data_IF_541496583181
#
_entry.id   IF_541496583181
#
_cell.length_a   1.000
_cell.length_b   1.000
_cell.length_c   1.000
_cell.angle_alpha   90.00
_cell.angle_beta   90.00
_cell.angle_gamma   90.00
#
_symmetry.space_group_name_H-M   'P 1'
#
loop_
_entity.id
_entity.type
_entity.pdbx_description
1 polymer ?
#
# COMPACT_ATOMS: atom_id res chain seq x y z
N UNK A 1 -17.91 -3.66 -5.86
CA UNK A 1 -18.77 -3.37 -4.49
C UNK A 1 -19.05 -4.84 -5.16
N UNK A 2 -19.26 -5.65 -5.83
CA UNK A 2 -20.47 -7.22 -6.10
C UNK A 2 -19.29 -8.30 -6.28
N UNK A 3 -18.19 -8.11 -6.33
CA UNK A 3 -17.88 -9.44 -5.99
C UNK A 3 -17.37 -9.60 -4.69
N UNK A 4 -17.13 -8.91 -3.75
CA UNK A 4 -16.58 -9.35 -2.22
C UNK A 4 -18.07 -9.73 -1.55
N UNK A 5 -19.40 -9.52 -2.41
CA UNK A 5 -20.64 -9.99 -2.03
C UNK A 5 -20.41 -11.61 -3.18
N UNK A 6 -19.88 -11.84 -3.31
CA UNK A 6 -19.88 -13.46 -4.83
C UNK A 6 -19.32 -14.18 -3.67
N UNK A 7 -17.96 -13.83 -3.05
CA UNK A 7 -16.78 -14.31 -2.03
C UNK A 7 -17.66 -15.12 -1.16
N UNK A 8 -18.08 -14.01 -0.33
CA UNK A 8 -19.02 -14.54 1.19
C UNK A 8 -19.99 -15.13 0.15
N UNK A 9 -21.16 -15.28 -0.66
CA UNK A 9 -22.59 -16.03 -1.16
C UNK A 9 -22.06 -17.17 -1.19
N UNK A 10 -20.80 -17.18 -2.11
CA UNK A 10 -20.38 -18.48 -2.32
C UNK A 10 -19.52 -19.37 -1.05
N UNK A 11 -19.34 -18.83 0.17
CA UNK A 11 -18.90 -19.49 1.42
C UNK A 11 -20.03 -19.50 2.07
N UNK A 12 -21.13 -18.91 2.02
CA UNK A 12 -22.60 -19.07 2.85
C UNK A 12 -22.76 -20.61 3.16
N UNK A 13 -22.61 -21.51 1.65
CA UNK A 13 -23.22 -22.71 1.47
C UNK A 13 -22.11 -23.57 2.67
N UNK A 14 -22.27 -24.49 3.25
CA UNK A 14 -21.62 -25.52 4.33
C UNK A 14 -20.68 -26.23 3.32
N UNK A 15 -21.27 -26.90 2.40
CA UNK A 15 -20.92 -27.86 1.31
C UNK A 15 -19.41 -27.18 0.34
N UNK A 16 -19.66 -26.07 0.10
CA UNK A 16 -18.50 -25.21 -0.78
C UNK A 16 -17.65 -24.91 0.43
N UNK A 17 -17.48 -24.46 1.55
CA UNK A 17 -17.10 -23.94 2.42
C UNK A 17 -16.26 -25.01 2.69
N UNK A 18 -16.40 -26.27 3.00
CA UNK A 18 -16.05 -28.04 3.41
C UNK A 18 -14.55 -27.85 2.36
N UNK A 19 -15.51 -27.91 0.88
CA UNK A 19 -14.88 -28.45 -0.04
C UNK A 19 -13.52 -26.86 0.02
N UNK A 20 -13.41 -26.07 0.19
CA UNK A 20 -12.00 -25.12 0.34
C UNK A 20 -11.27 -25.25 1.66
N UNK A 21 -12.32 -25.71 2.18
CA UNK A 21 -11.16 -26.15 3.37
C UNK A 21 -9.91 -27.29 3.54
N UNK A 22 -10.85 -28.25 2.59
CA UNK A 22 -10.08 -29.25 2.47
C UNK A 22 -8.84 -29.55 1.59
N UNK A 23 -9.48 -28.41 0.65
CA UNK A 23 -8.27 -28.35 -0.72
C UNK A 23 -7.15 -27.21 0.14
N UNK A 24 -7.65 -26.53 0.75
CA UNK A 24 -6.99 -25.58 1.85
C UNK A 24 -5.55 -25.56 2.38
N UNK A 25 -5.93 -27.41 3.54
CA UNK A 25 -5.23 -27.85 4.05
C UNK A 25 -4.51 -29.10 3.29
N UNK A 26 -4.73 -29.34 2.53
CA UNK A 26 -4.09 -30.55 1.62
C UNK A 26 -4.15 -29.89 0.07
N UNK A 27 -2.95 -29.93 -0.53
CA UNK A 27 -2.91 -30.04 -1.98
C UNK A 27 -2.92 -29.91 -2.37
N UNK A 28 -3.59 -31.27 -2.91
CA UNK A 28 -4.10 -31.87 -4.19
C UNK A 28 -5.20 -32.99 -3.47
N UNK A 29 -6.67 -33.17 -3.49
CA UNK A 29 -7.13 -34.19 -3.15
C UNK A 29 -8.38 -34.90 -4.27
N UNK A 30 -8.31 -36.14 -4.12
CA UNK A 30 -9.15 -36.42 -5.27
C UNK A 30 -10.94 -36.63 -4.92
N UNK A 31 -11.54 -36.91 -6.39
CA UNK A 31 -12.86 -37.28 -6.15
C UNK A 31 -13.75 -37.87 -5.16
N UNK A 32 -13.01 -38.87 -4.66
CA UNK A 32 -13.76 -39.81 -3.75
C UNK A 32 -13.11 -39.92 -2.59
N UNK A 33 -12.09 -39.06 -2.43
CA UNK A 33 -11.74 -38.59 -0.91
C UNK A 33 -12.16 -37.13 -0.19
N UNK A 34 -12.77 -36.18 -1.93
CA UNK A 34 -13.56 -35.41 -1.41
C UNK A 34 -15.40 -35.63 -0.89
N UNK A 35 -15.70 -36.88 -1.93
CA UNK A 35 -16.99 -37.31 -1.86
C UNK A 35 -17.15 -37.54 -0.54
N UNK A 36 -16.46 -38.49 0.18
CA UNK A 36 -16.12 -39.38 1.48
C UNK A 36 -16.12 -38.03 2.50
N UNK A 37 -15.09 -36.92 2.66
CA UNK A 37 -15.46 -36.44 3.74
C UNK A 37 -16.94 -35.16 3.29
N UNK A 38 -17.25 -35.29 2.60
CA UNK A 38 -18.83 -34.39 2.40
C UNK A 38 -20.09 -34.90 3.06
N UNK A 39 -19.82 -36.73 2.89
CA UNK A 39 -21.22 -37.66 2.64
C UNK A 39 -21.86 -36.75 1.62
N UNK A 40 -22.19 -36.58 0.77
CA UNK A 40 -22.71 -36.07 -0.29
C UNK A 40 -22.99 -37.27 -1.21
N UNK A 41 -23.83 -37.23 -2.12
CA UNK A 41 -24.16 -37.90 -3.36
C UNK A 41 -23.21 -37.40 -4.45
N UNK A 42 -22.90 -38.31 -5.83
CA UNK A 42 -22.19 -37.82 -6.42
C UNK A 42 -22.53 -36.68 -7.05
N UNK A 43 -23.79 -36.70 -7.82
CA UNK A 43 -24.21 -34.96 -8.68
C UNK A 43 -23.89 -34.16 -7.84
N UNK A 44 -24.43 -34.12 -6.65
CA UNK A 44 -24.41 -33.27 -5.17
C UNK A 44 -23.10 -32.29 -5.37
N UNK A 45 -22.24 -33.42 -5.09
CA UNK A 45 -20.90 -33.30 -5.46
C UNK A 45 -19.91 -32.65 -6.39
N UNK A 46 -20.56 -32.58 -7.81
CA UNK A 46 -19.98 -32.40 -8.71
C UNK A 46 -20.79 -31.01 -9.23
N UNK A 47 -22.22 -31.06 -8.66
CA UNK A 47 -22.69 -29.19 -8.37
C UNK A 47 -21.68 -28.37 -7.55
N UNK A 48 -21.08 -28.76 -6.73
CA UNK A 48 -20.58 -27.86 -5.95
C UNK A 48 -19.56 -27.69 -6.48
N UNK A 49 -18.65 -28.82 -7.13
CA UNK A 49 -17.28 -28.64 -7.80
C UNK A 49 -17.51 -27.68 -9.60
N UNK A 50 -18.91 -27.43 -9.55
CA UNK A 50 -19.17 -26.95 -10.95
C UNK A 50 -19.20 -25.41 -10.88
N UNK A 51 -19.80 -25.38 -9.66
CA UNK A 51 -20.05 -23.74 -9.01
C UNK A 51 -18.69 -22.96 -8.82
N UNK A 52 -17.81 -23.87 -8.21
CA UNK A 52 -16.60 -23.90 -7.55
C UNK A 52 -15.35 -23.64 -8.93
N UNK A 53 -15.83 -24.19 -9.84
CA UNK A 53 -14.48 -24.63 -10.69
C UNK A 53 -13.74 -23.16 -11.73
N UNK A 54 -14.16 -21.89 -11.25
CA UNK A 54 -13.13 -20.90 -11.48
C UNK A 54 -12.69 -20.40 -9.95
N UNK A 55 -12.16 -21.19 -9.10
CA UNK A 55 -11.24 -21.30 -8.02
C UNK A 55 -10.49 -22.51 -7.80
N UNK A 56 -10.96 -23.43 -8.58
CA UNK A 56 -10.55 -24.77 -8.84
C UNK A 56 -9.49 -24.89 -9.91
N UNK A 57 -8.55 -26.18 -9.65
CA UNK A 57 -7.91 -26.48 -10.82
C UNK A 57 -8.14 -27.77 -10.70
N UNK A 58 -8.19 -28.57 -11.73
CA UNK A 58 -7.91 -29.64 -12.29
C UNK A 58 -6.63 -30.17 -12.86
N UNK A 59 -5.63 -31.35 -11.99
CA UNK A 59 -4.80 -31.95 -12.42
C UNK A 59 -4.27 -32.84 -13.43
N UNK A 60 -3.34 -33.59 -14.12
CA UNK A 60 -3.52 -34.44 -14.83
C UNK A 60 -3.62 -35.56 -14.53
N UNK A 61 -4.05 -35.90 -12.85
CA UNK A 61 -4.29 -37.22 -12.22
C UNK A 61 -5.81 -37.09 -12.08
N UNK A 62 -6.35 -35.75 -12.33
CA UNK A 62 -7.98 -35.79 -12.17
C UNK A 62 -8.01 -35.60 -10.71
N UNK A 63 -7.08 -34.89 -9.85
CA UNK A 63 -7.00 -34.28 -8.58
C UNK A 63 -7.41 -33.08 -8.67
N UNK A 64 -8.72 -32.31 -7.32
CA UNK A 64 -8.63 -31.16 -7.74
C UNK A 64 -7.55 -30.44 -6.43
N UNK A 65 -7.20 -29.39 -6.73
CA UNK A 65 -6.45 -27.92 -5.66
C UNK A 65 -7.22 -27.01 -6.12
N UNK A 66 -6.84 -26.11 -5.22
CA UNK A 66 -7.16 -24.26 -5.21
C UNK A 66 -5.88 -23.70 -6.14
N UNK A 67 -6.68 -22.94 -6.83
CA UNK A 67 -6.05 -21.98 -8.14
C UNK A 67 -5.66 -20.67 -6.85
N UNK A 68 -5.26 -19.45 -7.43
CA UNK A 68 -4.58 -18.38 -6.57
C UNK A 68 -6.08 -18.09 -5.73
N UNK A 69 -7.13 -17.51 -6.36
CA UNK A 69 -8.17 -17.46 -6.30
C UNK A 69 -9.28 -18.72 -5.14
N UNK A 70 -8.76 -19.41 -5.38
CA UNK A 70 -8.97 -20.39 -4.26
C UNK A 70 -8.69 -20.58 -2.91
N UNK A 71 -7.23 -20.00 -2.98
CA UNK A 71 -6.33 -20.48 -1.97
C UNK A 71 -6.94 -18.89 -1.03
N UNK A 72 -6.91 -18.10 -1.68
CA UNK A 72 -7.45 -16.90 -1.31
C UNK A 72 -8.84 -16.89 -0.29
N UNK A 73 -10.28 -17.58 -0.90
CA UNK A 73 -11.44 -17.77 -0.17
C UNK A 73 -11.14 -18.92 0.99
N UNK A 74 -9.74 -19.61 0.83
CA UNK A 74 -9.41 -20.41 2.16
C UNK A 74 -9.28 -19.31 2.93
N UNK A 75 -7.87 -18.28 3.15
CA UNK A 75 -7.19 -17.63 3.55
C UNK A 75 -8.46 -17.03 4.28
N UNK A 76 -10.06 -16.22 3.75
CA UNK A 76 -10.78 -15.80 3.81
C UNK A 76 -11.68 -16.10 5.43
N UNK A 77 -11.99 -17.42 4.81
CA UNK A 77 -12.41 -18.36 5.79
C UNK A 77 -11.60 -18.63 7.03
N UNK A 78 -10.48 -18.81 7.28
CA UNK A 78 -9.30 -18.85 8.22
C UNK A 78 -9.14 -17.65 8.86
N UNK A 79 -9.06 -16.27 8.02
CA UNK A 79 -8.50 -15.45 8.77
C UNK A 79 -9.80 -14.29 9.25
N UNK A 80 -11.26 -14.28 9.02
CA UNK A 80 -12.24 -14.06 9.02
C UNK A 80 -12.06 -12.34 8.20
N UNK A 81 -11.44 -12.30 7.16
CA UNK A 81 -10.99 -11.06 6.68
C UNK A 81 -10.74 -11.32 5.08
N UNK A 82 -11.20 -10.60 4.15
CA UNK A 82 -10.33 -10.17 2.83
C UNK A 82 -8.96 -9.29 2.82
N UNK A 83 -8.45 -10.04 2.45
CA UNK A 83 -7.17 -9.62 1.93
C UNK A 83 -6.85 -8.05 1.55
N UNK A 84 -6.67 -7.16 2.57
CA UNK A 84 -6.51 -5.50 1.93
C UNK A 84 -5.94 -4.98 0.48
N UNK A 85 -4.89 -6.45 0.28
CA UNK A 85 -4.00 -6.42 -1.00
C UNK A 85 -5.34 -6.56 -2.46
N UNK A 86 -6.36 -7.26 -2.00
CA UNK A 86 -7.11 -7.56 -3.66
C UNK A 86 -8.27 -6.24 -3.43
N UNK A 87 -8.46 -5.59 -2.45
CA UNK A 87 -9.22 -4.49 -2.61
C UNK A 87 -8.92 -3.60 -3.77
N UNK A 88 -7.55 -2.76 -3.58
CA UNK A 88 -6.87 -2.26 -4.34
C UNK A 88 -6.43 -3.06 -5.61
N UNK A 89 -6.06 -4.55 -5.64
CA UNK A 89 -6.19 -5.19 -6.70
C UNK A 89 -7.17 -4.60 -7.75
N UNK A 90 -8.49 -5.00 -7.50
CA UNK A 90 -9.40 -5.20 -7.88
C UNK A 90 -10.09 -3.74 -8.50
N UNK A 91 -9.72 -2.28 -7.39
CA UNK A 91 -10.18 -1.39 -7.60
C UNK A 91 -9.27 -0.14 -8.73
N UNK A 92 -7.66 -0.91 -8.64
CA UNK A 92 -6.75 -0.73 -9.88
C UNK A 92 -6.82 -1.56 -10.46
N UNK A 93 -7.67 -1.87 -11.51
CA UNK A 93 -8.03 -2.66 -12.67
C UNK A 93 -6.50 -2.57 -13.84
N UNK A 94 -6.45 -0.92 -14.03
CA UNK A 94 -5.29 -0.26 -15.01
C UNK A 94 -4.20 -0.56 -14.56
N UNK A 95 -3.25 -0.96 -15.32
CA UNK A 95 -1.69 -0.98 -15.58
C UNK A 95 -1.10 0.58 -15.00
N UNK A 96 -1.75 1.45 -15.24
CA UNK A 96 -1.07 2.80 -14.77
C UNK A 96 -2.02 2.73 -13.45
N UNK A 97 -2.49 2.55 -13.01
CA UNK A 97 -3.43 2.42 -11.76
C UNK A 97 -1.91 2.09 -10.31
N UNK A 98 -2.05 0.57 -10.94
CA UNK A 98 -0.63 -0.47 -10.33
C UNK A 98 -0.15 0.05 -10.40
N UNK A 99 1.25 1.00 -11.13
CA UNK A 99 2.01 1.30 -11.33
C UNK A 99 2.27 2.78 -10.77
N UNK A 100 0.82 3.83 -10.31
CA UNK A 100 1.36 5.18 -9.39
C UNK A 100 1.33 4.63 -8.06
N UNK A 101 0.45 3.26 -7.64
CA UNK A 101 0.10 2.83 -6.18
C UNK A 101 1.03 2.09 -5.74
N UNK A 102 2.54 1.70 -6.70
CA UNK A 102 3.79 1.16 -6.25
C UNK A 102 2.93 -0.74 -5.73
N UNK A 103 1.59 -1.13 -6.48
CA UNK A 103 0.86 -1.96 -5.79
C UNK A 103 1.80 -3.48 -6.03
N UNK A 104 2.91 -3.38 -6.91
CA UNK A 104 3.55 -4.67 -7.15
C UNK A 104 4.58 -4.62 -6.02
N UNK A 105 4.94 -3.42 -6.03
CA UNK A 105 6.25 -3.24 -4.84
C UNK A 105 5.36 -3.40 -3.13
N UNK A 106 4.70 -2.84 -3.03
CA UNK A 106 3.93 -3.09 -1.31
C UNK A 106 3.37 -4.36 -1.37
N UNK A 107 2.95 -5.10 -2.74
CA UNK A 107 2.44 -6.50 -2.54
C UNK A 107 3.98 -7.40 -1.76
N UNK A 108 4.94 -6.83 -2.71
CA UNK A 108 6.25 -7.67 -1.61
C UNK A 108 6.79 -7.71 -0.83
N UNK A 109 5.94 -6.37 -0.23
CA UNK A 109 6.32 -6.54 1.60
C UNK A 109 5.73 -7.06 2.63
N UNK A 110 5.40 -8.24 2.03
CA UNK A 110 4.80 -9.63 3.15
C UNK A 110 6.47 -9.94 3.69
N UNK A 111 7.70 -9.72 3.03
CA UNK A 111 8.39 -10.34 4.12
C UNK A 111 9.44 -8.94 4.04
N UNK A 112 9.08 -8.04 4.97
CA UNK A 112 9.52 -6.97 5.05
C UNK A 112 10.77 -6.44 5.27
N UNK A 113 11.59 -7.46 5.65
CA UNK A 113 13.10 -7.82 5.70
C UNK A 113 13.71 -7.44 4.18
N UNK A 114 13.24 -8.25 4.01
CA UNK A 114 13.52 -8.20 2.19
C UNK A 114 13.60 -6.35 1.27
N UNK A 115 12.63 -5.60 1.78
CA UNK A 115 12.17 -4.40 1.58
C UNK A 115 12.76 -3.23 2.55
N UNK A 116 12.99 -3.65 3.44
CA UNK A 116 13.88 -2.82 4.72
C UNK A 116 14.77 -2.20 4.25
N UNK A 117 15.59 -2.61 3.28
CA UNK A 117 16.96 -1.94 3.00
C UNK A 117 16.85 -0.83 1.88
N UNK A 118 15.82 -1.43 1.21
CA UNK A 118 15.81 0.19 -0.26
C UNK A 118 14.69 1.23 0.27
N UNK A 119 13.58 1.23 1.83
CA UNK A 119 13.39 1.95 2.08
C UNK A 119 13.92 3.29 3.15
N UNK A 120 15.21 2.20 3.62
CA UNK A 120 16.24 2.88 4.25
C UNK A 120 16.95 4.12 3.26
N UNK A 121 16.98 3.46 2.03
CA UNK A 121 17.96 4.29 1.54
C UNK A 121 17.17 5.16 0.62
N UNK A 122 15.88 5.13 0.24
CA UNK A 122 15.30 6.26 -0.14
C UNK A 122 15.05 7.32 0.72
N UNK A 123 14.89 6.99 2.38
CA UNK A 123 15.05 8.03 3.28
C UNK A 123 16.44 8.83 3.56
N UNK A 124 17.31 8.09 3.33
CA UNK A 124 18.69 8.34 3.35
C UNK A 124 18.99 9.40 2.51
N UNK A 125 18.63 8.95 1.21
CA UNK A 125 18.72 9.72 -0.45
C UNK A 125 17.49 11.21 -0.13
N UNK A 126 16.59 10.79 0.48
CA UNK A 126 15.47 11.99 0.45
C UNK A 126 16.24 12.90 1.85
N UNK A 127 16.71 12.71 2.76
CA UNK A 127 17.57 13.42 3.59
C UNK A 127 18.48 14.26 3.51
N UNK A 128 19.67 13.13 2.53
CA UNK A 128 20.94 14.03 1.89
C UNK A 128 20.28 14.65 0.64
N UNK A 129 19.12 14.50 -0.18
CA UNK A 129 18.83 15.64 -0.59
C UNK A 129 17.98 16.70 -0.37
N UNK A 130 17.50 16.52 0.52
CA UNK A 130 17.00 17.66 1.31
C UNK A 130 18.19 19.17 1.68
N UNK A 131 19.12 18.42 2.69
CA UNK A 131 20.10 18.76 3.22
C UNK A 131 21.01 19.48 2.07
N UNK A 132 21.33 19.41 0.40
CA UNK A 132 22.04 19.63 -0.36
C UNK A 132 21.41 21.23 -1.06
N UNK A 133 19.91 20.95 -0.99
CA UNK A 133 18.80 21.36 -2.09
C UNK A 133 18.80 22.89 -1.21
N UNK A 134 19.18 22.61 0.56
CA UNK A 134 18.88 23.44 1.45
C UNK A 134 16.96 23.66 1.94
N UNK A 135 16.39 22.27 1.42
CA UNK A 135 15.08 22.56 1.65
C UNK A 135 14.46 22.20 3.17
N UNK A 136 13.93 22.70 4.01
CA UNK A 136 13.31 22.44 5.08
C UNK A 136 12.23 21.23 4.90
N UNK A 137 12.22 19.85 5.25
CA UNK A 137 11.06 19.06 5.48
C UNK A 137 10.27 19.34 6.11
N UNK A 138 8.66 19.33 6.06
CA UNK A 138 7.88 19.55 6.90
C UNK A 138 6.87 18.41 6.51
N UNK A 139 7.12 17.30 7.25
CA UNK A 139 6.03 16.05 6.23
C UNK A 139 6.28 16.26 4.62
N UNK A 140 5.11 16.13 4.75
CA UNK A 140 4.65 16.38 3.10
C UNK A 140 5.02 17.62 2.03
N UNK A 141 5.31 18.92 3.11
CA UNK A 141 5.84 20.19 2.28
C UNK A 141 7.46 20.06 2.85
N UNK A 142 8.16 21.17 1.58
CA UNK A 142 9.63 21.62 1.40
C UNK A 142 9.11 23.31 1.65
N UNK A 143 9.82 23.81 2.73
CA UNK A 143 10.09 25.10 2.32
C UNK A 143 11.42 25.40 2.23
N UNK A 144 11.57 26.61 1.51
CA UNK A 144 12.86 27.32 1.07
C UNK A 144 13.45 28.09 2.47
N UNK A 145 14.82 28.48 2.14
CA UNK A 145 15.73 29.07 3.08
C UNK A 145 15.63 28.63 4.22
N UNK A 146 16.44 27.00 4.24
CA UNK A 146 16.80 26.74 5.47
C UNK A 146 18.02 27.68 6.44
N UNK A 147 17.42 28.19 7.26
CA UNK A 147 19.10 28.77 8.12
C UNK A 147 19.23 27.80 8.91
N UNK A 148 18.94 26.50 9.02
CA UNK A 148 19.02 25.20 9.44
C UNK A 148 20.37 24.40 9.36
N UNK A 149 21.35 23.90 9.54
CA UNK A 149 22.78 23.37 9.62
C UNK A 149 22.36 22.12 8.52
N UNK A 150 22.84 21.50 7.52
CA UNK A 150 22.87 20.43 7.08
C UNK A 150 22.32 19.36 7.41
N UNK A 151 22.71 19.36 9.12
CA UNK A 151 22.59 17.90 9.72
C UNK A 151 21.13 18.16 10.92
N UNK A 152 20.69 19.45 11.02
CA UNK A 152 19.69 19.75 11.42
C UNK A 152 18.66 19.46 10.51
N UNK A 153 18.62 19.40 9.27
CA UNK A 153 17.70 19.67 7.91
C UNK A 153 17.50 17.88 8.03
N UNK A 154 18.78 17.01 7.65
CA UNK A 154 18.83 15.71 7.84
C UNK A 154 17.94 15.35 8.77
N UNK A 155 18.38 15.34 9.95
CA UNK A 155 17.96 15.00 11.38
C UNK A 155 16.02 15.11 11.14
N UNK A 156 16.27 16.08 11.01
CA UNK A 156 14.57 16.89 10.89
C UNK A 156 13.51 16.00 9.90
N UNK A 157 14.17 15.36 8.59
CA UNK A 157 14.07 14.55 7.64
C UNK A 157 13.18 13.55 8.39
N UNK A 158 14.28 12.80 9.28
CA UNK A 158 14.14 11.33 9.47
C UNK A 158 12.98 11.40 10.80
N UNK A 159 12.82 12.37 11.87
CA UNK A 159 11.59 12.72 12.35
C UNK A 159 10.37 12.88 11.97
N UNK A 160 10.07 13.37 10.97
CA UNK A 160 9.40 13.42 10.11
C UNK A 160 8.99 12.43 9.79
N UNK A 161 9.58 11.48 9.09
CA UNK A 161 8.80 10.05 9.10
C UNK A 161 9.15 9.14 9.76
N UNK A 162 9.88 8.93 10.68
CA UNK A 162 9.40 8.49 11.85
C UNK A 162 8.03 9.03 12.30
N UNK A 163 7.75 10.55 12.86
CA UNK A 163 6.55 10.70 13.26
C UNK A 163 5.51 10.22 12.26
N UNK A 164 5.59 10.21 10.88
CA UNK A 164 4.17 9.63 10.54
C UNK A 164 4.12 8.48 10.48
N UNK A 165 4.98 7.62 10.47
CA UNK A 165 5.03 5.97 11.40
C UNK A 165 4.44 5.75 11.96
N UNK A 166 4.75 6.70 13.24
CA UNK A 166 4.29 6.76 14.86
C UNK A 166 2.62 7.40 14.50
N UNK A 167 2.46 8.35 13.91
CA UNK A 167 1.33 8.94 13.80
C UNK A 167 0.06 7.90 13.27
N UNK A 168 0.57 7.58 11.90
CA UNK A 168 -0.38 6.23 11.24
C UNK A 168 -0.58 5.00 12.08
N UNK A 169 0.42 4.21 12.85
CA UNK A 169 -0.19 3.56 13.62
C UNK A 169 -1.00 3.53 14.79
N UNK A 170 -0.46 4.94 15.31
CA UNK A 170 -1.13 5.23 16.33
C UNK A 170 -3.53 5.82 15.97
N UNK A 171 -3.10 6.53 15.10
CA UNK A 171 -4.37 6.40 14.13
C UNK A 171 -5.15 5.10 13.55
N UNK A 172 -4.64 4.07 13.02
CA UNK A 172 -4.86 2.80 12.94
C UNK A 172 -5.34 2.11 14.22
N UNK A 173 -4.64 2.30 15.27
CA UNK A 173 -5.27 1.74 16.37
C UNK A 173 -6.13 2.31 16.92
N UNK A 174 -6.58 3.90 17.13
CA UNK A 174 -7.74 4.92 17.73
C UNK A 174 -8.79 4.20 16.73
N UNK A 175 -8.59 4.68 15.74
CA UNK A 175 -10.39 4.27 14.81
C UNK A 175 -10.05 2.63 14.32
N UNK A 176 -9.54 1.67 13.83
CA UNK A 176 -9.79 0.73 13.44
C UNK A 176 -9.47 -0.28 15.04
N UNK A 177 -8.79 -0.03 15.84
CA UNK A 177 -8.19 -1.22 16.72
C UNK A 177 -7.19 -1.98 15.97
N UNK A 178 -6.85 -1.70 15.07
CA UNK A 178 -5.91 -2.64 14.57
C UNK A 178 -4.28 -2.71 15.09
N UNK A 179 -3.65 -3.81 15.17
CA UNK A 179 -2.70 -3.88 16.33
C UNK A 179 -1.68 -5.18 15.52
N UNK A 180 -0.16 -4.96 15.41
CA UNK A 180 0.32 -5.70 14.60
C UNK A 180 1.17 -5.44 13.20
N UNK A 181 1.89 -6.16 12.69
CA UNK A 181 2.53 -5.66 11.42
C UNK A 181 3.26 -4.28 11.03
N UNK A 182 3.62 -3.85 12.65
CA UNK A 182 4.72 -2.54 12.66
C UNK A 182 5.89 -2.80 11.61
N UNK A 183 6.66 -3.23 11.32
CA UNK A 183 7.67 -3.44 10.69
C UNK A 183 7.20 -3.29 9.18
N UNK A 184 6.02 -4.13 8.51
CA UNK A 184 5.75 -4.37 7.85
C UNK A 184 4.87 -2.79 7.13
N UNK A 185 4.28 -1.86 7.85
CA UNK A 185 4.09 -0.28 8.25
C UNK A 185 5.13 0.76 7.88
N UNK A 186 6.11 0.47 8.52
CA UNK A 186 7.69 1.31 8.69
C UNK A 186 8.10 1.16 7.23
N UNK A 187 8.37 -0.34 6.90
CA UNK A 187 9.06 -0.45 5.43
C UNK A 187 8.25 0.28 4.21
N UNK A 188 6.68 0.07 3.91
CA UNK A 188 5.82 0.50 3.13
C UNK A 188 5.79 2.01 3.50
N UNK A 189 5.72 2.94 4.75
CA UNK A 189 5.85 4.41 4.62
C UNK A 189 6.56 4.82 4.42
N UNK A 190 8.45 4.61 3.98
CA UNK A 190 9.56 5.09 3.79
C UNK A 190 9.40 4.49 2.23
N UNK A 191 8.67 3.16 1.39
CA UNK A 191 8.61 3.15 -0.01
C UNK A 191 7.92 4.25 -0.42
N UNK A 192 6.76 5.02 0.45
CA UNK A 192 5.70 5.98 0.13
C UNK A 192 6.54 6.98 0.22
N UNK A 193 7.48 7.53 0.98
CA UNK A 193 8.39 8.60 1.04
C UNK A 193 9.02 9.09 -0.48
N UNK A 194 9.27 7.79 -1.29
CA UNK A 194 9.78 8.17 -2.66
C UNK A 194 9.67 9.57 -3.19
N UNK A 195 8.20 9.91 -4.29
CA UNK A 195 7.98 11.22 -4.35
C UNK A 195 8.51 12.32 -3.69
N UNK A 196 8.43 12.30 -2.41
CA UNK A 196 9.17 13.69 -1.72
C UNK A 196 10.77 13.68 -1.57
N UNK A 197 11.23 12.29 -1.52
CA UNK A 197 12.63 11.94 -1.25
C UNK A 197 13.26 12.33 -2.42
N UNK A 198 12.66 12.20 -3.77
CA UNK A 198 13.43 12.66 -4.67
C UNK A 198 13.37 14.09 -5.68
N UNK A 199 12.19 14.63 -4.67
CA UNK A 199 12.17 16.58 -5.28
C UNK A 199 12.84 17.48 -4.95
N UNK A 200 13.85 16.91 -4.01
CA UNK A 200 15.04 18.11 -3.28
C UNK A 200 16.26 18.12 -4.31
N UNK A 201 16.34 16.79 -5.39
CA UNK A 201 17.12 16.99 -6.89
C UNK A 201 16.38 17.39 -7.77
N UNK A 202 15.33 17.42 -8.21
CA UNK A 202 14.35 18.10 -9.15
C UNK A 202 14.46 19.48 -8.83
N UNK A 203 14.68 19.92 -7.49
CA UNK A 203 14.37 21.40 -7.14
C UNK A 203 15.76 22.35 -7.78
N UNK A 204 16.95 20.94 -7.43
CA UNK A 204 18.56 22.03 -7.95
C UNK A 204 18.69 21.50 -9.78
N UNK A 205 18.01 20.75 -10.42
CA UNK A 205 18.30 20.35 -11.16
C UNK A 205 17.67 20.87 -12.36
N UNK A 206 16.23 21.50 -11.80
CA UNK A 206 14.98 22.22 -13.02
C UNK A 206 15.88 23.81 -13.53
N UNK A 207 16.14 24.28 -12.58
CA UNK A 207 17.37 25.63 -13.43
C UNK A 207 18.17 25.35 -14.35
N UNK A 208 19.20 24.42 -14.16
CA UNK A 208 20.41 23.99 -15.12
C UNK A 208 19.41 23.14 -16.28
N UNK A 209 18.08 22.29 -16.35
CA UNK A 209 18.17 21.64 -17.17
C UNK A 209 16.91 22.59 -18.40
N UNK A 210 16.44 23.68 -17.88
CA UNK A 210 16.05 24.38 -18.47
C UNK A 210 16.56 25.85 -18.92
N UNK A 211 17.89 26.28 -18.69
CA UNK A 211 18.93 27.37 -18.76
C UNK A 211 18.88 27.68 -20.29
N UNK A 212 18.49 26.62 -21.29
CA UNK A 212 18.53 27.31 -22.61
C UNK A 212 17.03 27.92 -23.05
N UNK A 213 16.20 27.75 -22.38
CA UNK A 213 15.03 28.33 -23.08
C UNK A 213 14.44 29.51 -22.51
N UNK A 214 15.62 30.71 -22.27
CA UNK A 214 15.31 32.47 -21.83
C UNK A 214 13.92 32.09 -20.52
N UNK A 215 13.45 31.32 -19.75
CA UNK A 215 12.86 31.45 -18.70
C UNK A 215 13.17 32.59 -17.65
N UNK A 216 12.02 33.29 -17.64
CA UNK A 216 12.31 34.14 -16.05
C UNK A 216 12.27 33.12 -14.64
N UNK A 217 13.17 33.88 -13.43
CA UNK A 217 12.96 33.15 -12.10
C UNK A 217 11.64 32.77 -11.58
N UNK A 218 10.69 33.16 -12.16
CA UNK A 218 9.09 33.61 -11.67
C UNK A 218 8.36 31.92 -12.38
N UNK A 219 8.92 31.73 -13.77
CA UNK A 219 8.29 30.75 -14.15
C UNK A 219 9.17 29.49 -13.68
N UNK A 220 10.48 29.68 -13.61
CA UNK A 220 11.13 28.17 -13.30
C UNK A 220 10.61 27.99 -11.89
N UNK A 221 10.50 28.82 -10.44
CA UNK A 221 9.18 28.70 -9.51
C UNK A 221 8.34 28.18 -9.68
N UNK A 222 7.16 28.41 -10.37
CA UNK A 222 6.08 27.95 -10.85
C UNK A 222 6.32 26.59 -11.28
N UNK A 223 7.42 26.28 -12.06
CA UNK A 223 6.65 24.51 -12.45
C UNK A 223 7.92 23.87 -10.93
N UNK A 224 8.65 24.23 -10.26
CA UNK A 224 9.23 23.66 -9.67
C UNK A 224 7.68 23.43 -8.10
N UNK A 225 7.01 24.70 -8.46
CA UNK A 225 6.13 24.06 -7.19
C UNK A 225 4.90 23.16 -7.34
N UNK A 226 4.30 23.73 -9.48
CA UNK A 226 3.89 22.21 -9.58
C UNK A 226 4.13 20.85 -9.67
N UNK A 227 5.68 20.81 -9.74
CA UNK A 227 6.29 19.41 -9.38
C UNK A 227 6.13 19.13 -7.68
N UNK A 228 6.38 19.90 -7.03
CA UNK A 228 6.46 19.89 -5.80
C UNK A 228 4.27 18.92 -5.52
N UNK A 229 3.75 19.75 -6.10
CA UNK A 229 2.03 19.37 -5.92
C UNK A 229 2.22 18.42 -6.47
N UNK A 230 2.48 17.83 -7.63
CA UNK A 230 2.25 16.44 -8.30
C UNK A 230 3.00 15.34 -7.25
N UNK A 231 3.81 15.36 -7.12
CA UNK A 231 4.54 14.42 -5.45
C UNK A 231 4.28 14.50 -4.48
N UNK A 232 3.31 15.21 -3.94
CA UNK A 232 2.65 15.73 -2.72
C UNK A 232 1.41 14.67 -3.06
N UNK A 233 0.92 15.42 -4.08
CA UNK A 233 -0.65 13.97 -3.79
C UNK A 233 -0.01 12.79 -4.60
N UNK A 234 0.88 12.17 -5.03
CA UNK A 234 1.66 11.13 -5.02
C UNK A 234 1.98 10.37 -3.88
N UNK A 235 2.46 10.99 -2.84
CA UNK A 235 3.09 10.49 -1.45
C UNK A 235 1.82 9.91 -0.64
N UNK A 236 0.86 10.96 -1.06
CA UNK A 236 -0.44 11.01 -0.12
C UNK A 236 -1.19 9.73 -0.94
N UNK A 237 -1.39 9.22 -1.53
CA UNK A 237 -1.83 8.22 -2.45
C UNK A 237 -0.92 7.04 -1.91
N UNK A 238 0.22 6.70 -2.05
CA UNK A 238 1.20 6.05 -1.58
C UNK A 238 1.32 5.81 -0.12
N UNK A 239 1.23 6.77 0.73
CA UNK A 239 0.84 6.54 2.11
C UNK A 239 -0.49 5.79 2.79
N UNK A 240 -1.82 6.23 1.61
CA UNK A 240 -2.92 5.53 1.66
C UNK A 240 -2.67 4.05 1.37
N UNK A 241 -1.84 3.76 0.75
CA UNK A 241 -1.57 2.24 -0.23
C UNK A 241 -0.79 1.74 0.99
N UNK A 242 0.17 2.51 1.62
CA UNK A 242 1.18 1.79 2.53
C UNK A 242 0.66 1.62 3.94
N UNK A 243 -0.33 2.23 4.39
CA UNK A 243 -1.30 2.15 5.58
C UNK A 243 -2.20 0.66 5.19
N UNK A 244 -2.54 0.66 3.93
CA UNK A 244 -3.81 -0.65 3.96
C UNK A 244 -2.43 -2.11 3.34
N UNK A 245 -2.03 -1.68 2.84
CA UNK A 245 -0.27 -3.06 2.77
C UNK A 245 0.12 -3.12 4.00
N UNK A 246 0.64 -2.43 4.79
CA UNK A 246 1.17 -2.38 6.47
C UNK A 246 0.59 -2.71 7.17
N UNK A 247 -0.83 -2.69 7.65
CA UNK A 247 -1.73 -2.74 8.35
C UNK A 247 -3.25 -3.72 8.04
N UNK A 248 -3.15 -3.85 7.07
CA UNK A 248 -4.09 -5.33 6.22
C UNK A 248 -5.17 -4.24 6.22
N UNK A 249 -5.59 -2.60 6.17
CA UNK A 249 -6.86 -1.94 6.28
C UNK A 249 -7.37 -2.08 4.75
N UNK A 250 -8.73 -1.89 4.70
CA UNK A 250 -9.07 -1.34 3.29
C UNK A 250 -8.43 -0.01 2.67
N UNK A 251 -8.75 0.15 1.82
CA UNK A 251 -8.09 0.98 0.68
C UNK A 251 -8.65 2.84 1.54
N UNK A 252 -10.11 2.77 1.60
CA UNK A 252 -10.83 3.59 1.96
C UNK A 252 -10.55 3.94 3.89
N UNK A 253 -10.54 3.20 4.39
CA UNK A 253 -9.66 3.72 5.74
C UNK A 253 -8.56 4.00 5.51
N UNK A 254 -6.93 3.74 4.84
CA UNK A 254 -5.69 4.26 4.23
C UNK A 254 -6.38 5.82 3.99
N UNK A 255 -7.64 6.34 3.00
CA UNK A 255 -7.05 7.63 2.75
C UNK A 255 -8.08 8.45 4.02
N UNK A 256 -8.63 7.77 4.63
CA UNK A 256 -8.80 8.63 5.44
C UNK A 256 -7.72 9.00 6.70
N UNK A 257 -6.74 8.18 6.84
CA UNK A 257 -5.81 8.20 7.61
C UNK A 257 -4.88 9.05 7.34
N UNK A 258 -4.72 8.70 5.84
CA UNK A 258 -3.73 9.90 4.79
C UNK A 258 -3.96 11.39 5.04
N UNK A 259 -5.19 11.62 4.66
CA UNK A 259 -6.18 12.42 4.37
C UNK A 259 -5.94 13.43 6.40
N UNK A 260 -5.93 12.70 7.05
CA UNK A 260 -6.17 13.19 8.39
C UNK A 260 -4.30 13.61 8.42
N UNK A 261 -3.25 13.02 7.81
CA UNK A 261 -2.37 13.42 8.51
C UNK A 261 -2.09 14.53 7.54
N UNK A 262 -1.97 14.67 6.42
CA UNK A 262 -1.75 15.66 5.54
C UNK A 262 -2.54 17.02 6.06
N UNK A 263 -3.81 17.07 6.82
CA UNK A 263 -4.89 17.93 7.03
C UNK A 263 -3.87 18.80 8.61
N UNK A 264 -3.79 18.02 9.29
CA UNK A 264 -3.13 18.14 10.61
C UNK A 264 -1.77 18.45 9.97
N UNK A 265 -1.26 18.28 9.53
CA UNK A 265 0.52 19.01 9.03
C UNK A 265 0.18 20.39 8.49
N UNK A 266 -1.17 20.78 7.58
CA UNK A 266 -1.30 21.77 7.31
C UNK A 266 -1.63 22.67 8.25
N UNK A 267 -2.58 22.10 9.36
CA UNK A 267 -3.25 23.02 10.55
C UNK A 267 -2.15 23.52 11.30
N UNK A 268 -0.91 22.50 11.26
CA UNK A 268 0.79 22.46 12.43
C UNK A 268 1.14 23.56 11.55
N UNK A 269 1.28 23.68 10.37
CA UNK A 269 2.01 24.54 9.75
C UNK A 269 1.37 26.48 9.73
N UNK A 270 -0.01 26.35 9.63
CA UNK A 270 -0.70 27.28 9.50
C UNK A 270 -0.28 27.88 11.56
N UNK A 271 -0.68 27.07 12.32
CA UNK A 271 -0.15 27.79 13.78
C UNK A 271 1.09 28.14 13.85
N UNK A 272 2.13 27.39 13.23
CA UNK A 272 3.30 27.55 13.46
C UNK A 272 3.89 29.34 12.23
N UNK A 273 2.94 30.01 11.66
CA UNK A 273 3.08 30.84 11.17
C UNK A 273 3.86 30.45 9.57
N UNK A 274 4.12 29.11 9.37
CA UNK A 274 4.98 28.98 8.00
C UNK A 274 4.12 29.07 6.99
N UNK A 275 2.88 29.52 6.68
CA UNK A 275 2.03 30.03 5.21
C UNK A 275 1.70 31.40 5.44
N UNK A 276 1.98 31.89 6.27
CA UNK A 276 1.69 33.24 6.68
C UNK A 276 3.28 34.68 6.00
#
# INVERSE_FOLDING_TARGET
MEDSTRYYALLKDPARRKIIEILGAQEKVGFKELREALGLGVGTVYYHLDMLSGFLEKDKQRKYRLNEKGRMLYRILKEGSIPASLGISETLSNSLAKWLFLSPLFAKTIKPLKLLPFSLVILFLGAYGAAMARLEPALFFYFEYSTRSPTSTITLFIFNWIGLFLFTEALAFALFKRVGNKLQLFTCIGLAALPLAVFPYFYVAVPEALSGLNLYYIEIEMIRQVILIILQVWSLLLVSAAVCYGKGLRLDKGIIISLTAIYLNIAALYILGRFT
#
